data_IF_123850196469
#
_entry.id   IF_123850196469
#
_cell.length_a   1.000
_cell.length_b   1.000
_cell.length_c   1.000
_cell.angle_alpha   90.00
_cell.angle_beta   90.00
_cell.angle_gamma   90.00
#
_symmetry.space_group_name_H-M   'P 1'
#
loop_
_entity.id
_entity.type
_entity.pdbx_description
1 polymer ?
#
# COMPACT_ATOMS: atom_id res chain seq x y z
N UNK A 1 33.50 25.08 -21.16
CA UNK A 1 33.04 24.28 -22.05
C UNK A 1 31.96 22.43 -21.42
N UNK A 2 33.81 22.36 -21.56
CA UNK A 2 33.95 21.00 -21.42
C UNK A 2 33.09 20.58 -19.81
N UNK A 3 33.60 21.16 -18.59
CA UNK A 3 33.45 21.07 -17.26
C UNK A 3 31.47 21.52 -17.22
N UNK A 4 31.07 22.23 -17.76
CA UNK A 4 29.47 22.50 -17.71
C UNK A 4 28.92 21.57 -18.61
N UNK A 5 29.46 20.98 -19.70
CA UNK A 5 29.05 19.64 -20.11
C UNK A 5 28.81 18.62 -19.19
N UNK A 6 29.69 18.09 -18.63
CA UNK A 6 29.94 17.03 -17.73
C UNK A 6 28.73 17.22 -16.65
N UNK A 7 28.93 18.40 -15.73
CA UNK A 7 28.03 18.74 -15.17
C UNK A 7 26.63 18.67 -15.63
N UNK A 8 26.24 19.25 -16.35
CA UNK A 8 24.77 18.87 -17.11
C UNK A 8 24.48 17.48 -17.79
N UNK A 9 25.71 16.15 -17.64
CA UNK A 9 25.48 14.87 -18.50
C UNK A 9 25.09 14.51 -16.81
N UNK A 10 25.82 14.96 -16.02
CA UNK A 10 25.70 14.23 -14.54
C UNK A 10 24.37 14.69 -13.83
N UNK A 11 23.79 16.02 -13.90
CA UNK A 11 22.21 16.53 -13.54
C UNK A 11 21.80 15.64 -14.45
N UNK A 12 21.60 15.83 -15.78
CA UNK A 12 20.43 14.80 -16.47
C UNK A 12 20.94 12.83 -16.07
N UNK A 13 21.97 12.45 -16.07
CA UNK A 13 21.93 11.17 -15.55
C UNK A 13 21.15 11.06 -13.92
N UNK A 14 21.16 11.84 -12.90
CA UNK A 14 21.14 11.98 -11.83
C UNK A 14 19.61 12.33 -11.92
N UNK A 15 19.30 13.07 -12.53
CA UNK A 15 17.31 13.46 -12.96
C UNK A 15 16.56 12.07 -13.55
N UNK A 16 17.01 11.59 -14.12
CA UNK A 16 16.84 10.08 -14.72
C UNK A 16 17.18 8.97 -13.96
N UNK A 17 17.82 8.71 -13.11
CA UNK A 17 17.82 7.59 -12.03
C UNK A 17 17.11 7.96 -10.91
N UNK A 18 16.75 9.12 -10.39
CA UNK A 18 16.07 10.06 -9.02
C UNK A 18 14.57 9.64 -9.97
N UNK A 19 13.96 9.86 -11.17
CA UNK A 19 12.44 9.49 -12.06
C UNK A 19 12.46 8.43 -11.72
N UNK A 20 13.45 7.35 -12.01
CA UNK A 20 13.57 6.13 -11.99
C UNK A 20 13.35 5.36 -10.26
N UNK A 21 13.72 5.97 -9.66
CA UNK A 21 13.81 5.65 -8.36
C UNK A 21 12.62 5.90 -7.96
N UNK A 22 11.88 6.69 -7.99
CA UNK A 22 10.91 7.23 -7.58
C UNK A 22 9.68 6.38 -8.57
N UNK A 23 9.04 5.85 -9.60
CA UNK A 23 8.57 5.32 -10.33
C UNK A 23 8.95 3.57 -9.75
N UNK A 24 10.02 3.61 -9.67
CA UNK A 24 9.88 2.27 -8.66
C UNK A 24 9.41 1.77 -7.27
N UNK A 25 9.49 2.92 -6.65
CA UNK A 25 8.57 2.88 -5.37
C UNK A 25 7.26 3.19 -5.42
N UNK A 26 6.56 3.93 -6.20
CA UNK A 26 5.02 3.84 -6.59
C UNK A 26 4.58 2.34 -6.62
N UNK A 27 5.50 1.54 -7.87
CA UNK A 27 5.16 0.38 -7.87
C UNK A 27 5.09 -0.78 -6.65
N UNK A 28 5.99 -0.69 -6.28
CA UNK A 28 6.61 -1.55 -5.45
C UNK A 28 5.60 -1.38 -3.79
N UNK A 29 5.20 -0.12 -3.81
CA UNK A 29 4.24 -0.18 -2.54
C UNK A 29 3.15 -0.38 -2.83
N UNK A 30 2.09 -0.39 -4.29
CA UNK A 30 1.16 -0.70 -4.74
C UNK A 30 0.94 -2.11 -4.70
N UNK A 31 2.31 -2.98 -5.43
CA UNK A 31 2.57 -4.41 -5.39
C UNK A 31 2.42 -4.83 -3.89
N UNK A 32 2.81 -4.47 -2.86
CA UNK A 32 2.64 -4.91 -1.52
C UNK A 32 1.58 -4.49 -1.36
N UNK A 33 1.11 -3.72 -1.13
CA UNK A 33 -0.77 -3.01 -0.83
C UNK A 33 -1.48 -4.64 -1.32
N UNK A 34 -1.26 -4.92 -2.57
CA UNK A 34 -2.37 -5.49 -3.24
C UNK A 34 -1.48 -7.26 -2.40
N UNK A 35 -0.58 -7.25 -2.51
CA UNK A 35 -0.04 -8.83 -1.70
C UNK A 35 -1.13 -9.22 -0.14
N UNK A 36 -0.85 -7.58 0.27
CA UNK A 36 -1.69 -7.53 2.35
C UNK A 36 -2.65 -8.09 2.25
N UNK A 37 -3.73 -7.17 0.89
CA UNK A 37 -4.89 -7.41 0.59
C UNK A 37 -5.58 -8.56 0.31
N UNK A 38 -4.79 -9.61 -0.44
CA UNK A 38 -5.04 -10.95 -0.72
C UNK A 38 -4.71 -11.60 0.92
N UNK A 39 -3.98 -12.00 1.31
CA UNK A 39 -3.38 -12.43 2.80
C UNK A 39 -4.70 -11.56 3.93
N UNK A 40 -5.19 -10.35 3.99
CA UNK A 40 -6.46 -9.60 4.76
C UNK A 40 -7.56 -10.41 4.36
N UNK A 41 -7.82 -10.31 2.88
CA UNK A 41 -9.69 -11.07 2.90
C UNK A 41 -8.87 -12.82 2.12
N UNK A 42 -7.85 -13.36 3.32
CA UNK A 42 -7.94 -14.74 2.99
C UNK A 42 -8.30 -15.20 4.39
N UNK A 43 -7.57 -14.40 5.68
CA UNK A 43 -7.55 -14.43 6.69
C UNK A 43 -9.02 -14.05 7.16
N UNK A 44 -10.13 -13.41 6.70
CA UNK A 44 -10.77 -12.93 6.86
C UNK A 44 -12.18 -13.24 6.21
N UNK A 45 -13.01 -13.88 6.06
CA UNK A 45 -14.30 -14.31 5.18
C UNK A 45 -15.28 -13.55 5.47
N UNK A 46 -15.93 -13.30 6.62
CA UNK A 46 -16.45 -12.45 7.16
C UNK A 46 -16.78 -10.97 6.17
N UNK A 47 -15.20 -10.67 6.40
CA UNK A 47 -15.14 -8.77 5.60
C UNK A 47 -15.16 -8.95 4.00
N UNK A 48 -14.67 -10.40 3.53
CA UNK A 48 -14.57 -10.67 2.41
C UNK A 48 -15.81 -10.61 1.97
N UNK A 49 -17.23 -11.61 2.18
CA UNK A 49 -18.20 -11.59 1.97
C UNK A 49 -18.60 -9.98 1.94
N UNK A 50 -18.87 -9.53 2.97
CA UNK A 50 -19.64 -7.89 3.15
C UNK A 50 -19.31 -7.20 2.30
N UNK A 51 -17.47 -7.05 1.90
CA UNK A 51 -16.92 -6.59 0.77
C UNK A 51 -17.76 -7.17 -0.72
N UNK A 52 -17.87 -8.39 -0.75
CA UNK A 52 -18.11 -9.02 -2.14
C UNK A 52 -20.08 -8.63 -1.92
N UNK A 53 -20.80 -8.65 -1.26
CA UNK A 53 -22.22 -8.07 -0.74
C UNK A 53 -22.22 -6.46 -1.77
N UNK A 54 -21.42 -5.48 -1.41
CA UNK A 54 -21.59 -4.09 -1.62
C UNK A 54 -21.25 -4.24 -2.85
N UNK A 55 -20.00 -4.76 -3.76
CA UNK A 55 -19.90 -4.72 -4.87
C UNK A 55 -21.20 -5.22 -6.09
N UNK A 56 -21.27 -6.57 -5.49
CA UNK A 56 -22.69 -7.11 -6.22
C UNK A 56 -23.80 -5.97 -6.46
N UNK A 57 -24.03 -5.30 -4.79
CA UNK A 57 -25.21 -4.08 -5.14
C UNK A 57 -25.04 -2.94 -5.89
N UNK A 58 -23.77 -2.58 -6.51
CA UNK A 58 -22.97 -1.51 -6.66
C UNK A 58 -23.02 -1.62 -8.84
N UNK A 59 -22.66 -2.76 -8.88
CA UNK A 59 -22.41 -3.67 -10.29
C UNK A 59 -23.45 -4.52 -10.90
N UNK A 60 -23.82 -5.19 -9.62
CA UNK A 60 -24.45 -6.12 -10.53
C UNK A 60 -23.49 -7.84 -10.84
N UNK A 61 -24.34 -8.44 -12.01
CA UNK A 61 -23.76 -9.46 -12.58
C UNK A 61 -23.18 -8.54 -13.63
N UNK A 62 -23.41 -7.37 -14.07
CA UNK A 62 -23.71 -7.17 -15.99
C UNK A 62 -22.14 -6.34 -16.03
N UNK A 63 -21.68 -6.05 -15.37
CA UNK A 63 -19.96 -5.52 -15.44
C UNK A 63 -18.84 -5.76 -13.98
N UNK A 64 -17.50 -5.44 -14.90
CA UNK A 64 -16.60 -5.54 -13.78
C UNK A 64 -16.45 -3.80 -12.86
N UNK A 65 -16.39 -4.16 -11.40
CA UNK A 65 -15.89 -2.65 -10.65
C UNK A 65 -14.89 -1.53 -12.00
N UNK A 66 -15.12 -0.49 -11.96
CA UNK A 66 -14.14 0.76 -12.41
C UNK A 66 -13.81 1.63 -11.10
N UNK A 67 -12.61 2.53 -11.24
CA UNK A 67 -12.32 3.08 -10.32
C UNK A 67 -13.46 4.39 -9.79
N UNK A 68 -13.88 4.93 -10.71
CA UNK A 68 -15.55 5.63 -10.59
C UNK A 68 -16.70 5.42 -9.51
N UNK A 69 -16.48 4.00 -9.81
CA UNK A 69 -17.48 3.26 -8.61
C UNK A 69 -17.01 3.58 -7.26
N UNK A 70 -15.96 4.32 -6.86
CA UNK A 70 -15.57 3.91 -5.21
C UNK A 70 -16.29 4.51 -4.78
N UNK A 71 -16.63 6.14 -4.68
CA UNK A 71 -17.61 6.83 -3.91
C UNK A 71 -19.04 5.80 -3.61
N UNK A 72 -19.58 4.72 -4.30
CA UNK A 72 -20.51 4.44 -4.33
C UNK A 72 -20.15 2.39 -3.50
N UNK A 73 -18.65 2.34 -3.16
CA UNK A 73 -18.43 1.01 -2.29
C UNK A 73 -17.10 1.84 -1.24
N UNK A 74 -18.16 2.30 -0.58
CA UNK A 74 -17.64 2.62 1.08
C UNK A 74 -17.08 1.24 1.66
N UNK A 75 -17.37 0.45 1.93
CA UNK A 75 -16.92 -0.38 2.48
C UNK A 75 -15.87 -0.87 1.86
N UNK A 76 -15.61 -1.56 0.63
CA UNK A 76 -14.25 -1.94 -0.11
C UNK A 76 -13.08 -0.59 0.01
N UNK A 77 -13.73 0.48 -0.27
CA UNK A 77 -12.52 1.63 0.11
C UNK A 77 -11.83 1.55 1.61
N UNK A 78 -12.93 1.43 2.60
CA UNK A 78 -12.30 0.93 4.17
C UNK A 78 -11.68 -0.35 4.33
N UNK A 79 -12.10 -1.23 3.76
CA UNK A 79 -10.83 -2.37 3.36
C UNK A 79 -9.34 -1.81 2.86
N UNK A 80 -9.25 -1.28 1.82
CA UNK A 80 -8.16 -0.88 1.12
C UNK A 80 -7.98 -0.01 2.36
N UNK A 81 -8.14 1.09 2.91
CA UNK A 81 -7.55 2.23 4.35
C UNK A 81 -7.41 1.33 5.37
N UNK A 82 -7.87 -0.03 5.66
CA UNK A 82 -7.66 -0.99 7.04
C UNK A 82 -6.10 -1.92 6.71
N UNK A 83 -5.95 -2.15 5.06
CA UNK A 83 -4.59 -2.93 4.46
C UNK A 83 -3.87 -1.87 5.20
N UNK A 84 -3.47 -0.60 4.42
CA UNK A 84 -2.69 0.35 4.55
C UNK A 84 -2.75 0.86 6.00
N UNK A 85 -3.68 1.17 7.20
CA UNK A 85 -3.55 1.35 8.30
C UNK A 85 -2.58 -0.19 8.98
N UNK A 86 -2.80 -1.45 8.42
CA UNK A 86 -2.05 -2.59 8.60
C UNK A 86 -0.88 -2.99 8.72
N UNK A 87 -0.50 -2.92 7.45
CA UNK A 87 1.02 -2.83 7.07
C UNK A 87 1.38 -1.59 6.23
N UNK A 88 2.11 -0.63 6.65
CA UNK A 88 2.39 0.46 6.31
C UNK A 88 3.85 -0.13 5.11
N UNK A 89 3.68 0.15 3.82
CA UNK A 89 5.48 -0.34 3.41
C UNK A 89 6.32 0.52 3.91
N UNK A 90 6.38 2.14 4.33
CA UNK A 90 7.86 2.37 4.31
C UNK A 90 7.42 2.85 6.17
N UNK A 91 7.74 1.96 7.34
CA UNK A 91 6.82 2.31 8.48
C UNK A 91 7.41 3.53 9.18
N UNK A 92 8.88 4.02 9.03
CA UNK A 92 9.45 5.04 9.41
C UNK A 92 9.71 6.33 8.43
N UNK A 93 8.72 6.42 7.24
CA UNK A 93 8.84 7.15 6.47
C UNK A 93 9.93 7.16 5.68
N UNK A 94 9.79 8.12 4.27
CA UNK A 94 11.16 8.58 4.20
C UNK A 94 12.08 9.30 4.74
N UNK A 95 13.32 9.31 5.12
CA UNK A 95 14.02 10.17 5.80
C UNK A 95 14.15 11.68 5.60
N UNK A 96 13.93 12.17 6.12
CA UNK A 96 13.84 13.93 6.25
C UNK A 96 15.27 14.64 6.67
N UNK A 97 15.79 15.57 5.78
CA UNK A 97 16.91 16.42 6.55
C UNK A 97 16.70 17.84 6.78
N UNK A 98 16.75 18.40 7.99
CA UNK A 98 16.52 19.46 8.00
C UNK A 98 17.58 20.60 7.22
N UNK A 99 17.28 21.78 6.81
CA UNK A 99 18.15 22.28 5.61
C UNK A 99 18.65 24.00 6.41
N UNK A 100 18.19 23.91 7.85
CA UNK A 100 18.68 24.52 8.79
C UNK A 100 18.45 24.37 10.52
N UNK A 101 19.23 25.02 11.51
CA UNK A 101 18.80 24.68 12.99
C UNK A 101 17.54 25.04 13.20
N UNK A 102 17.05 24.20 13.73
CA UNK A 102 15.27 24.43 14.39
C UNK A 102 15.35 23.96 15.39
N UNK A 103 14.03 24.30 16.59
CA UNK A 103 13.56 23.54 17.49
C UNK A 103 12.34 22.67 17.49
N UNK A 104 11.95 21.85 18.19
CA UNK A 104 10.98 21.24 18.24
C UNK A 104 10.91 20.46 19.55
N UNK A 105 9.53 20.84 19.88
CA UNK A 105 9.28 20.51 21.67
C UNK A 105 9.58 20.94 22.58
N UNK A 106 10.74 22.01 22.45
CA UNK A 106 11.83 22.09 23.45
C UNK A 106 13.05 21.74 23.12
N UNK A 107 13.47 20.38 21.72
CA UNK A 107 14.75 20.38 21.61
C UNK A 107 15.28 20.55 20.32
N UNK A 108 16.64 21.38 20.70
CA UNK A 108 17.10 21.68 19.50
C UNK A 108 17.72 20.83 18.29
N UNK A 109 17.81 20.89 17.26
CA UNK A 109 17.95 19.89 15.96
C UNK A 109 18.86 20.57 15.12
N UNK A 110 20.04 20.95 15.24
CA UNK A 110 21.14 20.81 14.30
C UNK A 110 21.14 21.15 12.93
N UNK A 111 21.33 22.09 11.80
CA UNK A 111 21.73 21.63 10.58
C UNK A 111 21.60 19.98 10.04
N UNK A 112 21.68 19.70 9.04
CA UNK A 112 22.01 18.45 8.71
C UNK A 112 21.83 17.10 9.29
N UNK A 113 20.74 17.12 10.20
CA UNK A 113 20.29 16.39 10.84
C UNK A 113 19.07 15.25 10.13
N UNK A 114 19.42 13.94 9.82
CA UNK A 114 18.49 12.88 9.69
C UNK A 114 17.17 12.62 10.75
N UNK A 115 15.93 13.45 10.29
CA UNK A 115 14.66 13.18 10.72
C UNK A 115 13.91 12.08 9.90
N UNK A 116 13.53 11.01 10.65
CA UNK A 116 12.89 9.86 10.64
C UNK A 116 10.96 10.37 11.04
N UNK A 117 10.37 9.83 10.48
CA UNK A 117 8.90 10.11 11.02
C UNK A 117 8.65 9.08 12.38
N UNK A 118 9.40 8.74 13.69
CA UNK A 118 9.08 7.92 14.58
C UNK A 118 7.12 8.47 15.03
N UNK A 119 6.67 7.85 15.36
CA UNK A 119 5.65 8.00 16.39
C UNK A 119 6.80 8.06 17.91
N UNK A 120 6.43 9.11 19.23
CA UNK A 120 7.28 9.24 19.86
C UNK A 120 7.42 8.34 20.60
N UNK A 121 7.00 6.93 20.59
CA UNK A 121 7.37 6.11 21.47
C UNK A 121 7.61 4.96 20.31
N UNK A 122 7.84 4.91 19.09
CA UNK A 122 8.66 4.27 18.24
C UNK A 122 7.74 3.15 17.07
N UNK A 123 6.30 3.28 17.86
CA UNK A 123 5.45 2.59 17.82
C UNK A 123 4.62 3.31 16.50
N UNK A 124 3.92 2.31 15.67
CA UNK A 124 3.10 2.60 14.79
C UNK A 124 1.17 3.16 15.52
N UNK A 125 1.66 4.69 15.53
CA UNK A 125 0.94 5.45 15.82
C UNK A 125 -0.76 4.92 15.69
N UNK A 126 -1.57 4.19 16.12
CA UNK A 126 -2.89 3.34 15.89
C UNK A 126 -3.85 4.45 16.18
N UNK A 127 -3.98 6.13 16.65
CA UNK A 127 -4.73 7.11 16.80
C UNK A 127 -4.71 7.89 15.50
N UNK A 128 -3.98 7.84 14.45
CA UNK A 128 -3.79 9.02 13.05
C UNK A 128 -5.15 8.16 12.97
N UNK A 129 -6.08 9.20 13.02
CA UNK A 129 -7.87 9.67 11.85
C UNK A 129 -7.99 9.18 10.53
N UNK A 130 -6.55 9.24 9.86
CA UNK A 130 -6.43 8.64 8.26
C UNK A 130 -5.57 7.94 8.34
N UNK A 131 -5.60 6.25 7.89
CA UNK A 131 -4.59 5.82 7.46
C UNK A 131 -3.81 6.06 6.41
N UNK A 132 -4.93 7.07 5.58
CA UNK A 132 -4.16 7.81 4.41
C UNK A 132 -2.71 8.91 4.72
N UNK A 133 -2.36 9.51 5.77
CA UNK A 133 -1.63 10.19 6.49
C UNK A 133 -0.60 9.25 6.88
N UNK A 134 -1.17 8.17 7.29
CA UNK A 134 -0.09 7.09 8.22
C UNK A 134 0.26 6.39 6.69
N UNK A 135 -0.02 6.38 5.70
CA UNK A 135 0.27 5.62 4.32
C UNK A 135 1.04 6.95 3.39
N UNK A 136 0.79 7.83 3.31
CA UNK A 136 1.65 8.39 2.59
C UNK A 136 1.97 9.31 3.06
N UNK A 137 2.24 9.99 4.17
CA UNK A 137 2.53 11.31 4.92
C UNK A 137 2.13 12.49 4.82
N UNK A 138 2.75 13.52 4.97
CA UNK A 138 2.03 15.09 5.39
C UNK A 138 3.09 16.24 4.56
N UNK A 139 2.52 17.04 4.57
CA UNK A 139 3.44 18.07 4.30
C UNK A 139 3.70 18.40 2.81
N UNK A 140 4.59 19.10 2.52
CA UNK A 140 5.74 19.11 1.20
C UNK A 140 6.15 17.75 0.25
N UNK A 141 6.27 17.05 1.22
CA UNK A 141 6.93 15.43 0.97
C UNK A 141 5.40 14.39 1.17
N UNK A 142 4.59 14.59 0.90
CA UNK A 142 3.36 13.80 0.53
C UNK A 142 3.50 13.05 -0.49
N UNK A 143 3.21 11.44 -0.49
CA UNK A 143 3.39 10.91 -1.53
C UNK A 143 2.80 11.17 -2.69
N UNK A 144 3.58 11.58 -4.12
CA UNK A 144 3.44 11.87 -5.53
C UNK A 144 2.28 10.91 -5.59
N UNK A 145 2.09 9.58 -5.50
CA UNK A 145 1.60 8.49 -6.25
C UNK A 145 0.62 8.31 -6.04
N UNK A 146 0.61 8.62 -4.53
CA UNK A 146 -0.86 8.57 -3.95
C UNK A 146 -2.25 8.21 -4.16
N UNK A 147 -2.86 9.03 -5.52
CA UNK A 147 -4.19 9.10 -5.90
C UNK A 147 -4.04 7.85 -6.63
N UNK A 148 -3.06 7.23 -7.78
CA UNK A 148 -2.42 5.98 -8.53
C UNK A 148 -2.34 5.09 -7.64
N UNK A 149 -2.24 4.72 -6.32
CA UNK A 149 -1.71 3.58 -5.74
C UNK A 149 -3.15 3.45 -4.89
N UNK A 150 -3.71 5.16 -4.25
CA UNK A 150 -5.46 4.53 -4.23
C UNK A 150 -6.55 3.40 -5.25
N UNK A 151 -6.20 4.32 -6.55
CA UNK A 151 -6.87 4.35 -7.87
C UNK A 151 -6.55 2.04 -7.93
N UNK A 152 -5.63 1.94 -7.96
CA UNK A 152 -5.27 0.81 -8.18
C UNK A 152 -5.27 -0.47 -7.20
N UNK A 153 -5.13 0.22 -5.93
CA UNK A 153 -5.57 -1.13 -4.43
C UNK A 153 -7.13 -0.99 -4.51
N UNK A 154 -8.34 0.23 -4.26
CA UNK A 154 -9.34 -0.15 -4.85
C UNK A 154 -10.08 -0.80 -6.19
N UNK A 155 -9.70 -0.17 -7.16
CA UNK A 155 -9.66 -1.53 -8.24
C UNK A 155 -9.43 -2.59 -8.56
N UNK A 156 -8.29 -3.26 -7.74
CA UNK A 156 -7.34 -4.62 -7.36
C UNK A 156 -8.84 -5.35 -6.51
N UNK A 157 -8.82 -4.33 -5.16
CA UNK A 157 -9.89 -4.87 -3.95
C UNK A 157 -11.33 -5.16 -4.31
N UNK A 158 -12.07 -4.43 -5.17
CA UNK A 158 -13.16 -4.58 -6.34
C UNK A 158 -13.37 -5.84 -6.98
N UNK A 159 -12.50 -6.02 -8.11
CA UNK A 159 -12.36 -6.70 -9.21
C UNK A 159 -11.90 -8.05 -8.22
N UNK A 160 -11.30 -8.20 -7.39
CA UNK A 160 -10.48 -9.00 -6.78
C UNK A 160 -12.20 -9.86 -5.71
N UNK A 161 -12.66 -8.88 -5.55
CA UNK A 161 -14.10 -9.66 -4.65
C UNK A 161 -15.24 -9.53 -5.48
N UNK A 162 -15.25 -8.96 -6.84
CA UNK A 162 -15.79 -9.24 -7.69
C UNK A 162 -16.10 -11.03 -8.38
N UNK A 163 -14.92 -11.33 -7.82
CA UNK A 163 -14.81 -12.46 -9.06
C UNK A 163 -14.25 -13.51 -8.73
N UNK A 164 -13.63 -13.61 -7.01
CA UNK A 164 -13.06 -14.62 -6.50
C UNK A 164 -13.38 -15.01 -4.73
N UNK A 165 -13.43 -16.16 -4.75
CA UNK A 165 -13.38 -16.42 -3.17
C UNK A 165 -11.44 -16.58 -2.82
N UNK A 166 -11.08 -16.07 -1.85
CA UNK A 166 -9.71 -16.15 -1.84
C UNK A 166 -9.42 -16.90 -0.04
N UNK A 167 -8.62 -18.12 0.05
CA UNK A 167 -9.42 -18.62 1.24
C UNK A 167 -7.47 -18.59 1.85
N UNK A 168 -7.44 -18.81 2.97
CA UNK A 168 -5.76 -19.46 3.50
C UNK A 168 -6.04 -20.61 3.12
N UNK A 169 -4.27 -20.86 2.86
CA UNK A 169 -3.99 -22.65 2.27
C UNK A 169 -4.23 -23.48 3.10
N UNK A 170 -4.85 -24.87 2.50
CA UNK A 170 -4.75 -26.10 3.49
C UNK A 170 -3.71 -26.92 3.67
N UNK A 171 -3.81 -27.31 5.17
CA UNK A 171 -2.14 -28.36 5.27
C UNK A 171 -2.71 -29.63 4.65
N UNK A 172 -2.15 -30.41 4.77
CA UNK A 172 -1.76 -32.05 4.05
C UNK A 172 -3.49 -32.52 4.68
N UNK A 173 -3.56 -32.24 5.92
CA UNK A 173 -5.13 -32.89 6.42
C UNK A 173 -6.27 -32.14 5.79
N UNK A 174 -5.89 -31.11 5.32
CA UNK A 174 -7.22 -30.48 4.02
C UNK A 174 -7.57 -29.60 5.38
N UNK A 175 -6.95 -28.92 6.59
CA UNK A 175 -7.44 -28.04 7.25
C UNK A 175 -6.72 -26.31 7.02
N UNK A 176 -7.96 -25.05 7.24
CA UNK A 176 -6.92 -24.29 6.69
C UNK A 176 -6.11 -23.40 7.38
N UNK A 177 -4.98 -23.05 7.16
CA UNK A 177 -4.17 -22.69 7.99
C UNK A 177 -3.93 -21.20 7.85
N UNK A 178 -4.26 -20.28 8.62
CA UNK A 178 -4.39 -18.81 8.68
C UNK A 178 -2.50 -18.08 8.06
N UNK A 179 -2.79 -17.35 7.38
CA UNK A 179 -1.73 -16.53 6.81
C UNK A 179 -1.59 -15.82 8.05
N UNK A 180 0.05 -15.80 8.32
CA UNK A 180 0.73 -15.36 9.19
C UNK A 180 1.67 -14.27 7.65
N UNK A 181 1.26 -13.22 8.27
CA UNK A 181 2.76 -11.87 7.24
C UNK A 181 3.22 -11.73 8.09
N UNK A 182 4.52 -12.25 7.87
CA UNK A 182 5.63 -11.48 8.42
C UNK A 182 6.86 -10.61 7.61
N UNK A 183 7.20 -9.50 8.29
CA UNK A 183 7.67 -8.20 7.74
C UNK A 183 9.27 -8.74 7.49
N UNK A 184 9.27 -8.02 5.94
CA UNK A 184 10.76 -8.69 5.54
C UNK A 184 11.54 -7.36 5.01
N UNK A 185 12.67 -6.67 5.89
CA UNK A 185 13.10 -5.15 5.35
C UNK A 185 14.25 -5.51 4.58
N UNK A 186 14.17 -5.33 3.57
CA UNK A 186 14.81 -5.89 2.00
C UNK A 186 15.63 -4.77 1.85
N UNK A 187 17.61 -5.41 1.88
CA UNK A 187 18.35 -4.33 1.38
C UNK A 187 18.59 -3.16 2.20
N UNK A 188 18.73 -2.39 1.39
CA UNK A 188 19.35 -0.97 2.32
C UNK A 188 18.68 0.17 1.78
N UNK A 189 16.83 -0.33 1.69
CA UNK A 189 15.74 0.17 1.60
C UNK A 189 15.10 0.66 2.54
N UNK A 190 14.16 1.67 2.93
CA UNK A 190 13.19 1.88 3.86
C UNK A 190 11.89 0.80 3.64
N UNK A 191 12.18 0.21 2.99
CA UNK A 191 10.49 -0.74 2.47
C UNK A 191 10.14 -2.04 3.19
N UNK A 192 9.63 -2.49 3.84
CA UNK A 192 9.08 -3.56 4.00
C UNK A 192 8.15 -4.19 3.18
N UNK A 193 8.46 -5.66 3.13
CA UNK A 193 7.69 -6.38 2.40
C UNK A 193 7.40 -7.86 3.18
N UNK A 194 6.03 -8.01 2.75
CA UNK A 194 6.03 -9.76 3.43
C UNK A 194 6.93 -10.85 3.11
N UNK A 195 7.25 -11.78 3.90
CA UNK A 195 7.62 -12.87 3.95
C UNK A 195 6.60 -13.93 2.52
N UNK A 196 6.87 -14.55 1.87
CA UNK A 196 6.51 -15.06 0.78
C UNK A 196 5.09 -16.08 1.91
N UNK A 197 3.74 -16.17 1.38
CA UNK A 197 2.86 -16.61 2.03
C UNK A 197 2.14 -17.27 0.76
N UNK A 198 1.36 -18.39 0.76
CA UNK A 198 0.10 -19.05 -0.56
C UNK A 198 -1.14 -18.55 0.35
N UNK A 199 -2.26 -18.37 -1.06
CA UNK A 199 -3.76 -18.53 -0.98
C UNK A 199 -4.03 -19.79 -2.31
N UNK A 200 -5.62 -19.94 -1.34
CA UNK A 200 -6.35 -20.29 -2.25
C UNK A 200 -7.23 -19.51 -3.00
N UNK A 201 -7.57 -19.67 -4.20
CA UNK A 201 -8.67 -18.78 -5.21
C UNK A 201 -9.18 -19.65 -5.77
N UNK A 202 -10.43 -19.52 -5.47
CA UNK A 202 -11.69 -20.00 -5.84
C UNK A 202 -12.77 -18.97 -7.03
N UNK A 203 -13.20 -19.45 -8.09
CA UNK A 203 -14.17 -18.87 -8.72
C UNK A 203 -15.34 -18.60 -8.03
N UNK A 204 -16.05 -17.05 -7.65
CA UNK A 204 -17.15 -17.15 -7.04
C UNK A 204 -18.31 -17.98 -7.92
N UNK A 205 -19.48 -18.81 -7.47
CA UNK A 205 -19.68 -19.29 -8.59
C UNK A 205 -21.48 -18.44 -8.45
N UNK A 206 -21.08 -16.89 -9.04
CA UNK A 206 -22.30 -15.77 -9.79
C UNK A 206 -22.65 -16.87 -10.92
N UNK A 207 -23.58 -17.07 -10.96
CA UNK A 207 -24.70 -17.59 -12.08
C UNK A 207 -23.91 -17.40 -13.38
N UNK A 208 -23.59 -18.04 -13.91
CA UNK A 208 -22.57 -17.87 -15.72
C UNK A 208 -22.19 -16.25 -15.97
N UNK A 209 -21.27 -16.14 -15.29
CA UNK A 209 -20.22 -15.21 -16.40
C UNK A 209 -20.20 -16.07 -17.68
N UNK A 210 -20.75 -15.63 -18.70
CA UNK A 210 -20.70 -15.99 -20.08
C UNK A 210 -19.79 -15.10 -20.90
N UNK A 211 -18.97 -16.06 -21.36
CA UNK A 211 -17.27 -15.44 -22.21
C UNK A 211 -17.82 -14.59 -22.71
#
# INVERSE_FOLDING_TARGET
MAATLVDKMAQEEYATEAERTRDEGIAEGTVTGGIILLAALANNPDVQRKGQEEVDSVVGLDRLPVVEDRDSMPYVHAIVKEVQRWYTTVPLGTPHVNDEDDEYDGFFIPKDTFVFQPTPDGRINKSVPDPEIGAFGYGRRICPGRHFSNDALFLYAASLLAVFNITPPKDEAGNTVPIKVEPNFVGNTANVKPHKFACEFSIRSRGNLVH
#
